data_IF_312135590696
#
_entry.id   IF_312135590696
#
_cell.length_a   1.000
_cell.length_b   1.000
_cell.length_c   1.000
_cell.angle_alpha   90.00
_cell.angle_beta   90.00
_cell.angle_gamma   90.00
#
_symmetry.space_group_name_H-M   'P 1'
#
loop_
_entity.id
_entity.type
_entity.pdbx_description
1 polymer ?
#
# COMPACT_ATOMS: atom_id res chain seq x y z
N UNK A 1 -6.43 6.21 -21.59
CA UNK A 1 -6.41 6.34 -20.75
C UNK A 1 -5.05 6.22 -20.05
N UNK A 2 -4.58 6.57 -19.63
CA UNK A 2 -4.14 5.99 -18.99
C UNK A 2 -4.22 6.05 -18.05
N UNK A 3 -4.35 5.14 -17.53
CA UNK A 3 -4.94 4.91 -16.04
C UNK A 3 -3.20 5.46 -15.41
N UNK A 4 -3.99 5.17 -13.91
CA UNK A 4 -2.41 5.18 -12.89
C UNK A 4 -1.94 3.87 -12.40
N UNK A 5 -1.44 3.26 -13.35
CA UNK A 5 -0.90 2.05 -13.18
C UNK A 5 0.06 1.85 -11.94
N UNK A 6 0.43 2.33 -11.67
CA UNK A 6 1.86 2.43 -10.06
C UNK A 6 0.63 2.95 -9.12
N UNK A 7 -0.63 2.80 -8.86
CA UNK A 7 -0.67 2.82 -7.62
C UNK A 7 -1.57 1.98 -7.18
N UNK A 8 -1.63 1.70 -5.72
CA UNK A 8 -2.51 0.66 -5.14
C UNK A 8 -3.40 1.41 -4.22
N UNK A 9 -4.57 0.74 -4.33
CA UNK A 9 -5.45 1.12 -2.93
C UNK A 9 -5.28 0.28 -1.72
N UNK A 10 -5.58 0.92 -0.61
CA UNK A 10 -5.35 -0.33 0.70
C UNK A 10 -6.03 -1.50 0.20
N UNK A 11 -7.27 -1.24 0.00
CA UNK A 11 -8.38 -2.63 -0.04
C UNK A 11 -7.52 -3.51 -1.22
N UNK A 12 -6.45 -2.87 -2.19
CA UNK A 12 -6.25 -4.11 -3.30
C UNK A 12 -4.82 -4.27 -2.74
N UNK A 13 -3.80 -3.24 -1.97
CA UNK A 13 -3.63 -4.24 -0.89
C UNK A 13 -3.88 -5.77 -0.36
N UNK A 14 -4.30 -5.18 0.75
CA UNK A 14 -5.01 -5.89 1.43
C UNK A 14 -5.30 -7.39 0.90
N UNK A 15 -6.12 -7.55 -0.36
CA UNK A 15 -5.85 -8.78 -0.75
C UNK A 15 -4.58 -9.11 -1.57
N UNK A 16 -3.80 -8.78 -2.06
CA UNK A 16 -3.14 -9.19 -2.40
C UNK A 16 -2.08 -9.82 -1.12
N UNK A 17 -2.22 -9.46 -0.64
CA UNK A 17 -1.49 -10.06 0.95
C UNK A 17 -2.07 -10.61 1.92
N UNK A 18 -3.39 -10.75 1.43
CA UNK A 18 -4.42 -11.73 2.39
C UNK A 18 -4.20 -11.84 3.89
N UNK A 19 -4.64 -9.48 3.83
CA UNK A 19 -4.29 -9.76 5.42
C UNK A 19 -5.67 -8.48 5.50
N UNK A 20 -6.20 -8.32 6.35
CA UNK A 20 -7.40 -7.58 6.77
C UNK A 20 -6.35 -6.13 6.06
N UNK A 21 -7.95 -4.99 5.62
CA UNK A 21 -7.29 -3.55 5.88
C UNK A 21 -6.62 -2.73 6.55
N UNK A 22 -7.04 -3.31 7.34
CA UNK A 22 -6.38 -2.89 9.00
C UNK A 22 -5.17 -2.64 9.53
N UNK A 23 -4.68 -3.99 8.77
CA UNK A 23 -3.40 -4.56 9.10
C UNK A 23 -2.34 -3.27 7.60
N UNK A 24 -3.22 -2.97 7.03
CA UNK A 24 -2.53 -1.95 6.11
C UNK A 24 -1.98 -0.43 6.69
N UNK A 25 -3.47 -0.34 7.12
CA UNK A 25 -3.61 0.78 8.19
C UNK A 25 -2.59 1.01 9.02
N UNK A 26 -2.30 0.05 9.51
CA UNK A 26 -1.38 -0.07 10.78
C UNK A 26 0.07 0.09 10.12
N UNK A 27 0.25 -0.66 8.88
CA UNK A 27 1.36 -0.25 8.31
C UNK A 27 1.89 1.02 7.89
N UNK A 28 0.41 1.45 7.60
CA UNK A 28 0.85 3.10 7.20
C UNK A 28 0.85 4.43 8.35
N UNK A 29 0.36 3.88 9.36
CA UNK A 29 0.31 4.54 10.56
C UNK A 29 2.23 4.66 11.31
N UNK A 30 2.53 3.35 11.09
CA UNK A 30 4.09 2.93 11.90
C UNK A 30 5.33 3.19 10.96
N UNK A 31 4.84 3.63 9.86
CA UNK A 31 5.97 4.15 8.81
C UNK A 31 6.36 2.61 7.97
N UNK A 32 6.04 1.65 7.83
CA UNK A 32 6.16 0.42 7.38
C UNK A 32 5.94 0.50 6.07
N UNK A 33 5.06 1.55 5.29
CA UNK A 33 4.62 1.44 3.90
C UNK A 33 4.23 2.91 4.35
N UNK A 34 4.97 3.18 3.03
CA UNK A 34 5.09 4.63 2.64
C UNK A 34 3.39 5.08 1.90
N UNK A 35 2.73 5.92 1.73
CA UNK A 35 1.11 6.00 1.22
C UNK A 35 0.69 7.79 1.29
N UNK A 36 0.59 7.95 -0.05
CA UNK A 36 -0.19 9.38 -0.31
C UNK A 36 -1.70 9.72 -0.32
N UNK A 37 -1.76 10.22 0.93
CA UNK A 37 -3.22 10.26 0.96
C UNK A 37 -3.88 11.55 0.22
N UNK A 38 -5.00 10.99 -0.66
CA UNK A 38 -5.21 11.60 -1.91
C UNK A 38 -6.94 11.90 -1.80
N UNK A 39 -7.42 12.78 -1.15
CA UNK A 39 -8.73 13.03 -1.03
C UNK A 39 -8.83 12.28 0.32
N UNK A 40 -9.65 10.87 0.39
CA UNK A 40 -9.85 10.47 1.57
C UNK A 40 -9.33 8.84 1.78
N UNK A 41 -8.35 8.60 0.28
CA UNK A 41 -7.90 7.55 0.30
C UNK A 41 -6.82 7.61 0.29
N UNK A 42 -6.19 6.28 0.96
CA UNK A 42 -4.02 6.14 0.68
C UNK A 42 -4.39 5.78 -0.51
N UNK A 43 -3.08 6.10 -0.86
CA UNK A 43 -2.40 5.56 -2.14
C UNK A 43 -0.92 4.90 -2.08
N UNK A 44 -0.46 3.74 -2.56
CA UNK A 44 0.42 3.22 -2.21
C UNK A 44 0.69 3.28 -3.30
N UNK A 45 2.33 3.87 -4.15
CA UNK A 45 2.67 3.22 -5.54
C UNK A 45 3.12 2.26 -5.56
N UNK A 46 3.36 1.68 -6.54
CA UNK A 46 4.52 0.24 -6.77
C UNK A 46 5.66 0.16 -6.01
N UNK A 47 6.18 1.36 -6.25
CA UNK A 47 7.76 1.22 -5.88
C UNK A 47 7.92 1.05 -4.28
N UNK A 48 6.37 2.25 -3.61
CA UNK A 48 6.66 1.98 -1.99
C UNK A 48 5.97 0.49 -1.59
N UNK A 49 5.21 -0.34 -2.23
CA UNK A 49 4.64 -1.67 -2.37
C UNK A 49 5.95 -2.83 -2.31
N UNK A 50 6.96 -2.67 -3.76
CA UNK A 50 7.97 -3.04 -3.44
C UNK A 50 8.78 -2.70 -2.28
N UNK A 51 9.19 -1.77 -2.08
CA UNK A 51 10.33 -1.58 -0.80
C UNK A 51 9.75 -2.27 0.28
N UNK A 52 8.22 -2.34 0.59
CA UNK A 52 7.91 -3.03 1.74
C UNK A 52 8.37 -4.58 1.69
N UNK A 53 7.69 -5.02 0.38
CA UNK A 53 7.91 -6.24 0.35
C UNK A 53 9.57 -6.51 0.57
N UNK A 54 10.29 -5.76 0.38
CA UNK A 54 11.91 -6.45 0.40
C UNK A 54 11.54 -5.88 2.10
N UNK A 55 11.68 -5.17 2.41
CA UNK A 55 11.93 -5.28 4.11
C UNK A 55 11.47 -6.66 5.12
N UNK A 56 10.35 -6.75 4.20
CA UNK A 56 9.80 -7.97 5.10
C UNK A 56 10.52 -9.36 4.90
N UNK A 57 10.91 -9.30 3.87
CA UNK A 57 11.66 -10.70 3.40
C UNK A 57 12.63 -11.16 4.13
N UNK A 58 12.48 -12.12 4.39
CA UNK A 58 13.08 -13.28 5.18
C UNK A 58 14.58 -14.26 4.61
#
# INVERSE_FOLDING_TARGET
MKELPDFYLVEELSERLRVNPMTIYRYIKSGKVEAHKIGKEYRITKREFDRFLESVKT
#
